data_IF_697725145571
#
_entry.id   IF_697725145571
#
_cell.length_a   1.000
_cell.length_b   1.000
_cell.length_c   1.000
_cell.angle_alpha   90.00
_cell.angle_beta   90.00
_cell.angle_gamma   90.00
#
_symmetry.space_group_name_H-M   'P 1'
#
loop_
_entity.id
_entity.type
_entity.pdbx_description
1 polymer ?
#
# COMPACT_ATOMS: atom_id res chain seq x y z
N UNK A 1 -10.07 20.44 -5.54
CA UNK A 1 -9.10 19.58 -5.02
C UNK A 1 -8.88 19.41 -7.35
N UNK A 2 -7.91 18.88 -6.77
CA UNK A 2 -7.34 18.76 -8.70
C UNK A 2 -7.28 16.84 -8.54
N UNK A 3 -7.98 16.79 -9.80
CA UNK A 3 -8.70 15.73 -9.70
C UNK A 3 -7.67 15.12 -10.34
N UNK A 4 -7.21 13.30 -10.50
CA UNK A 4 -6.42 11.95 -10.33
C UNK A 4 -7.32 10.95 -11.14
N UNK A 5 -6.55 10.72 -12.25
CA UNK A 5 -7.24 9.51 -12.67
C UNK A 5 -7.35 8.17 -12.15
N UNK A 6 -5.91 7.96 -11.26
CA UNK A 6 -5.52 6.57 -10.07
C UNK A 6 -4.95 7.38 -8.74
N UNK A 7 -5.80 6.83 -7.41
CA UNK A 7 -5.21 7.04 -6.90
C UNK A 7 -4.97 6.09 -5.70
N UNK A 8 -3.73 6.14 -4.75
CA UNK A 8 -3.20 4.77 -4.30
C UNK A 8 -3.91 5.82 -2.90
N UNK A 9 -4.56 4.80 -1.54
CA UNK A 9 -5.03 5.19 -0.98
C UNK A 9 -4.50 4.28 0.51
N UNK A 10 -3.93 4.79 1.07
CA UNK A 10 -3.58 3.80 2.40
C UNK A 10 -4.72 3.68 3.46
N UNK A 11 -4.68 2.64 4.00
CA UNK A 11 -5.79 2.03 5.16
C UNK A 11 -5.31 2.03 6.31
N UNK A 12 -5.89 1.83 7.39
CA UNK A 12 -5.23 1.67 8.94
C UNK A 12 -5.13 0.29 8.74
N UNK A 13 -3.82 0.51 9.92
CA UNK A 13 -2.68 -0.31 10.43
C UNK A 13 -3.34 -1.37 11.60
N UNK A 14 -4.21 -1.09 11.92
CA UNK A 14 -4.60 -1.64 13.41
C UNK A 14 -5.94 -1.11 14.10
N UNK A 15 -6.34 0.27 13.59
CA UNK A 15 -7.15 0.83 14.11
C UNK A 15 -7.95 1.70 13.21
N UNK A 16 -9.26 1.44 12.46
CA UNK A 16 -10.04 2.03 11.54
C UNK A 16 -10.08 3.20 12.24
N UNK A 17 -9.83 4.06 13.07
CA UNK A 17 -9.56 5.67 13.25
C UNK A 17 -8.59 6.25 12.76
N UNK A 18 -7.67 5.90 12.19
CA UNK A 18 -6.43 6.12 11.78
C UNK A 18 -6.56 6.43 10.29
N UNK A 19 -7.90 6.10 9.80
CA UNK A 19 -7.52 6.40 8.43
C UNK A 19 -8.54 7.88 8.01
N UNK A 20 -7.77 8.53 6.78
CA UNK A 20 -7.70 10.17 6.57
C UNK A 20 -9.56 10.52 6.14
N UNK A 21 -9.83 11.50 6.27
CA UNK A 21 -10.61 12.25 5.80
C UNK A 21 -10.88 12.15 4.44
N UNK A 22 -9.54 12.70 4.00
CA UNK A 22 -9.72 12.91 2.37
C UNK A 22 -9.38 11.27 1.51
N UNK A 23 -8.99 9.95 2.24
CA UNK A 23 -8.77 8.37 2.04
C UNK A 23 -10.50 8.54 1.65
N UNK A 24 -11.27 8.55 2.61
CA UNK A 24 -12.88 8.24 2.89
C UNK A 24 -13.51 9.00 1.81
N UNK A 25 -13.41 10.36 1.50
CA UNK A 25 -13.79 10.96 0.64
C UNK A 25 -13.24 10.39 -0.95
N UNK A 26 -12.41 10.36 -0.94
CA UNK A 26 -11.56 9.51 -2.13
C UNK A 26 -12.14 8.08 -2.53
N UNK A 27 -12.10 7.22 -1.94
CA UNK A 27 -12.86 5.83 -1.42
C UNK A 27 -14.53 5.85 -1.99
N UNK A 28 -15.12 7.40 -1.36
CA UNK A 28 -16.73 7.12 -1.94
C UNK A 28 -16.85 7.95 -3.40
N UNK A 29 -15.51 8.71 -3.78
CA UNK A 29 -15.42 9.37 -4.74
C UNK A 29 -15.35 9.11 -6.74
N UNK A 30 -14.88 7.82 -6.45
CA UNK A 30 -14.42 6.72 -7.17
C UNK A 30 -14.88 5.46 -7.87
N UNK A 31 -15.05 5.81 -9.60
CA UNK A 31 -15.90 3.92 -9.45
C UNK A 31 -15.56 3.17 -9.31
N UNK A 32 -14.35 2.41 -9.04
CA UNK A 32 -13.82 1.05 -8.76
C UNK A 32 -13.11 1.43 -7.40
N UNK A 33 -12.79 0.48 -6.65
CA UNK A 33 -11.62 0.25 -5.82
C UNK A 33 -10.93 -1.14 -6.28
N UNK A 34 -9.77 -1.30 -6.01
CA UNK A 34 -8.86 -2.15 -6.40
C UNK A 34 -7.98 -2.41 -5.32
N UNK A 35 -8.28 -3.56 -5.14
CA UNK A 35 -7.95 -4.04 -3.47
C UNK A 35 -7.25 -5.47 -3.25
N UNK A 36 -6.31 -6.07 -2.16
CA UNK A 36 -5.79 -7.33 -2.28
C UNK A 36 -7.05 -8.46 -1.72
N UNK A 37 -7.17 -7.96 -0.85
CA UNK A 37 -7.87 -9.12 0.14
C UNK A 37 -9.75 -8.38 0.22
N UNK A 38 -10.91 -8.48 -0.46
CA UNK A 38 -11.38 -8.07 -0.56
C UNK A 38 -12.66 -8.20 0.92
N UNK A 39 -12.21 -9.46 1.46
CA UNK A 39 -12.86 -9.89 3.11
C UNK A 39 -12.12 -8.55 3.62
N UNK A 40 -10.59 -8.22 3.78
CA UNK A 40 -10.71 -7.04 4.61
C UNK A 40 -11.43 -5.53 4.19
N UNK A 41 -10.88 -5.59 2.95
CA UNK A 41 -11.31 -4.01 2.68
C UNK A 41 -13.16 -3.90 3.05
N UNK A 42 -14.10 -4.75 2.43
CA UNK A 42 -15.32 -4.77 2.96
C UNK A 42 -15.80 -4.46 4.23
N UNK A 43 -14.94 -5.15 5.57
CA UNK A 43 -14.38 -4.36 6.66
C UNK A 43 -14.33 -2.89 7.12
N UNK A 44 -13.87 -2.44 6.34
CA UNK A 44 -13.25 -1.07 6.03
C UNK A 44 -14.32 -0.23 5.35
N UNK A 45 -14.32 -0.52 4.23
CA UNK A 45 -15.59 0.05 3.88
C UNK A 45 -16.80 0.35 4.45
N UNK A 46 -17.39 -0.93 4.70
CA UNK A 46 -18.69 -1.09 5.57
C UNK A 46 -18.81 -0.01 7.00
N UNK A 47 -17.68 0.18 7.36
CA UNK A 47 -17.25 1.06 8.75
C UNK A 47 -17.90 2.44 8.19
N UNK A 48 -17.27 2.81 7.40
CA UNK A 48 -17.74 3.69 6.74
C UNK A 48 -18.48 4.66 6.13
N UNK A 49 -19.52 3.55 5.75
CA UNK A 49 -20.85 3.64 4.57
C UNK A 49 -20.10 3.97 3.33
N UNK A 50 -19.10 3.66 2.88
CA UNK A 50 -18.70 3.81 1.60
C UNK A 50 -19.14 2.34 0.58
N UNK A 51 -19.41 2.62 -0.46
CA UNK A 51 -20.86 2.02 -1.18
C UNK A 51 -20.12 1.49 -2.68
N UNK A 52 -18.92 2.09 -2.69
CA UNK A 52 -18.14 2.12 -3.71
C UNK A 52 -17.76 0.19 -4.47
N UNK A 53 -17.48 -0.10 -5.33
CA UNK A 53 -17.76 -1.32 -6.07
C UNK A 53 -16.14 -1.80 -5.68
N UNK A 54 -15.83 -3.01 -5.59
CA UNK A 54 -14.55 -3.46 -5.06
C UNK A 54 -14.61 -4.52 -5.89
N UNK A 55 -12.69 -4.46 -6.34
CA UNK A 55 -12.35 -6.11 -7.37
C UNK A 55 -10.98 -6.38 -6.68
N UNK A 56 -10.89 -7.83 -6.68
CA UNK A 56 -9.53 -8.18 -6.18
C UNK A 56 -8.42 -7.66 -7.19
N UNK A 57 -7.27 -7.37 -7.02
CA UNK A 57 -6.09 -6.53 -7.55
C UNK A 57 -4.69 -6.95 -6.77
N UNK A 58 -4.21 -8.34 -6.92
CA UNK A 58 -3.40 -9.15 -6.41
C UNK A 58 -1.76 -9.58 -6.99
N UNK A 59 -0.82 -9.47 -6.65
CA UNK A 59 0.41 -9.82 -7.12
C UNK A 59 0.40 -11.15 -8.16
N UNK A 60 -0.79 -12.10 -8.19
CA UNK A 60 -1.34 -13.19 -9.10
C UNK A 60 -1.85 -12.76 -10.55
N UNK A 61 -2.73 -11.36 -10.19
CA UNK A 61 -3.78 -11.00 -11.42
C UNK A 61 -3.26 -9.63 -11.71
N UNK A 62 -2.16 -9.21 -11.24
CA UNK A 62 -1.93 -7.49 -11.61
C UNK A 62 -1.69 -7.41 -13.30
N UNK A 63 -1.15 -8.46 -13.76
CA UNK A 63 -1.10 -8.40 -15.33
C UNK A 63 -1.93 -8.46 -15.70
N UNK A 64 -2.82 -9.19 -15.94
CA UNK A 64 -4.46 -9.84 -16.29
C UNK A 64 -5.68 -8.29 -15.83
N UNK A 65 -5.15 -7.80 -14.87
CA UNK A 65 -5.82 -6.72 -14.73
C UNK A 65 -4.94 -4.94 -15.05
N UNK A 66 -4.43 -4.93 -15.69
CA UNK A 66 -3.78 -3.53 -16.36
C UNK A 66 -4.46 -3.11 -17.10
N UNK A 67 -4.87 -4.42 -18.37
CA UNK A 67 -5.54 -3.61 -19.19
C UNK A 67 -7.05 -3.33 -19.33
N UNK A 68 -7.70 -4.14 -18.31
CA UNK A 68 -9.07 -3.91 -17.87
C UNK A 68 -8.66 -2.17 -17.16
N UNK A 69 -7.85 -2.00 -16.36
CA UNK A 69 -7.83 -0.54 -15.56
C UNK A 69 -7.60 0.90 -16.66
N UNK A 70 -6.67 0.15 -17.76
CA UNK A 70 -6.37 1.23 -18.88
C UNK A 70 -7.56 1.37 -19.23
N UNK A 71 -9.04 0.52 -19.78
CA UNK A 71 -9.35 1.03 -20.60
C UNK A 71 -10.72 1.57 -19.42
N UNK A 72 -11.00 1.38 -18.52
CA UNK A 72 -11.20 2.43 -17.77
C UNK A 72 -11.45 3.64 -17.57
N UNK A 73 -10.25 4.21 -17.07
CA UNK A 73 -9.51 5.03 -17.37
C UNK A 73 -9.48 5.81 -18.70
N UNK A 74 -9.94 5.46 -19.52
CA UNK A 74 -9.89 5.67 -20.78
C UNK A 74 -11.52 6.25 -21.10
N UNK A 75 -12.24 5.67 -20.51
CA UNK A 75 -13.71 5.95 -19.96
C UNK A 75 -13.59 7.00 -19.25
N UNK A 76 -12.82 7.57 -18.88
CA UNK A 76 -12.73 9.16 -17.87
C UNK A 76 -13.08 8.29 -16.61
N UNK A 77 -12.97 7.04 -16.29
CA UNK A 77 -13.34 6.55 -14.40
C UNK A 77 -12.27 6.70 -13.49
N UNK A 78 -12.41 6.87 -12.78
CA UNK A 78 -11.65 6.94 -11.51
C UNK A 78 -11.05 5.64 -10.84
N UNK A 79 -10.18 5.36 -10.31
CA UNK A 79 -10.07 4.08 -9.75
C UNK A 79 -9.15 4.22 -8.45
N UNK A 80 -9.07 3.98 -7.18
CA UNK A 80 -8.67 3.71 -6.19
C UNK A 80 -7.73 2.22 -6.06
N UNK A 81 -6.78 2.46 -5.56
CA UNK A 81 -5.68 1.07 -5.07
C UNK A 81 -5.58 1.29 -3.68
N UNK A 82 -6.03 0.16 -2.90
CA UNK A 82 -6.00 0.35 -1.41
C UNK A 82 -4.88 -1.55 -1.50
N UNK A 83 -4.48 -1.86 -0.05
CA UNK A 83 -3.71 -2.96 0.34
C UNK A 83 -4.73 -3.16 1.64
N UNK A 84 -4.16 -4.34 1.88
CA UNK A 84 -5.00 -4.32 3.58
C UNK A 84 -4.76 -3.91 4.51
N UNK A 85 -3.53 -3.59 4.89
CA UNK A 85 -3.34 -2.47 5.68
C UNK A 85 -2.03 -1.73 5.34
N UNK A 86 -2.21 -0.24 5.78
CA UNK A 86 -1.01 0.94 5.09
C UNK A 86 -1.13 1.55 4.24
N UNK A 87 0.24 1.46 3.54
CA UNK A 87 0.21 2.20 2.38
C UNK A 87 0.62 1.26 1.00
N UNK A 88 -0.24 1.13 0.12
CA UNK A 88 0.04 -0.25 -0.69
C UNK A 88 1.27 0.46 -1.81
N UNK A 89 2.05 -0.49 -2.63
CA UNK A 89 3.21 -0.63 -3.00
C UNK A 89 4.22 -0.85 -2.46
N UNK A 90 3.88 -0.25 -0.62
CA UNK A 90 4.80 -0.67 0.44
C UNK A 90 5.27 -2.12 0.77
N UNK A 91 5.74 -2.88 0.15
CA UNK A 91 5.86 -4.32 0.48
C UNK A 91 4.48 -5.25 -0.62
N UNK A 92 3.89 -3.85 -0.75
CA UNK A 92 2.08 -5.02 -1.45
C UNK A 92 2.68 -4.66 -3.04
N UNK A 93 1.40 -5.28 -3.36
CA UNK A 93 1.01 -4.86 -5.25
C UNK A 93 0.69 -3.45 -5.65
N UNK A 94 0.70 -3.15 -6.96
CA UNK A 94 0.83 -1.99 -7.65
C UNK A 94 1.57 -1.62 -8.48
N UNK A 95 2.78 -1.53 -8.38
CA UNK A 95 4.30 -1.39 -8.92
C UNK A 95 3.86 -1.60 -10.61
N UNK A 96 3.09 -2.44 -10.79
CA UNK A 96 2.99 -2.75 -12.30
C UNK A 96 1.99 -1.72 -12.91
N UNK A 97 1.38 -1.52 -12.10
CA UNK A 97 0.07 -0.82 -12.25
C UNK A 97 0.52 0.48 -12.14
N UNK A 98 0.85 1.19 -11.54
CA UNK A 98 1.31 2.47 -11.58
C UNK A 98 2.49 3.13 -13.02
N UNK A 99 3.32 1.65 -13.22
CA UNK A 99 4.10 1.80 -13.75
C UNK A 99 3.67 1.81 -15.33
N UNK A 100 2.83 1.26 -15.89
CA UNK A 100 1.53 1.55 -17.15
C UNK A 100 0.74 2.09 -17.19
N UNK A 101 0.66 2.67 -16.23
CA UNK A 101 -0.47 3.80 -16.05
C UNK A 101 0.34 5.42 -16.37
N UNK A 102 1.47 5.50 -15.66
CA UNK A 102 2.51 6.81 -16.24
C UNK A 102 2.62 6.35 -17.96
N UNK A 103 2.98 5.20 -17.86
CA UNK A 103 3.38 5.55 -19.59
C UNK A 103 2.54 5.42 -20.31
N UNK A 104 1.14 5.41 -20.14
CA UNK A 104 -0.16 5.70 -20.85
C UNK A 104 -0.61 7.40 -20.31
N UNK A 105 -0.02 8.01 -19.66
CA UNK A 105 -0.03 9.12 -19.56
C UNK A 105 -1.48 9.87 -18.66
N UNK A 106 -1.82 8.67 -17.64
CA UNK A 106 -2.52 9.10 -16.89
C UNK A 106 -1.64 9.62 -15.69
N UNK A 107 -2.68 10.30 -15.31
CA UNK A 107 -2.45 10.47 -13.81
C UNK A 107 -2.83 10.03 -12.16
N UNK A 108 -1.32 9.77 -11.85
CA UNK A 108 -1.27 8.80 -10.32
C UNK A 108 -0.80 9.94 -9.14
N UNK A 109 -1.87 9.38 -8.20
CA UNK A 109 -1.60 10.42 -6.87
C UNK A 109 -1.27 9.03 -5.69
N UNK A 110 -0.72 9.56 -4.67
CA UNK A 110 -0.54 9.16 -3.65
C UNK A 110 -1.16 9.84 -2.29
N UNK A 111 -2.30 9.33 -1.97
CA UNK A 111 -2.48 10.16 -0.53
C UNK A 111 -1.50 9.82 1.18
N UNK A 112 -1.54 10.91 1.97
CA UNK A 112 -0.90 10.53 2.97
C UNK A 112 -1.59 9.81 3.68
N UNK A 113 -0.79 8.61 4.56
CA UNK A 113 -2.00 8.28 5.57
C UNK A 113 -0.94 6.87 6.22
N UNK A 114 -1.61 6.12 7.02
CA UNK A 114 -1.01 5.09 7.94
C UNK A 114 0.24 4.13 7.05
N UNK A 115 1.38 4.24 7.55
CA UNK A 115 2.17 3.69 7.58
C UNK A 115 3.25 3.09 8.54
N UNK A 116 2.90 1.45 8.58
CA UNK A 116 3.65 0.90 9.98
C UNK A 116 5.27 1.71 10.13
N UNK A 117 6.09 1.21 9.05
CA UNK A 117 7.78 2.32 9.61
C UNK A 117 7.77 3.58 10.30
N UNK A 118 7.22 4.27 9.15
CA UNK A 118 6.69 5.67 10.36
C UNK A 118 6.51 5.48 11.63
N UNK A 119 5.37 5.45 11.73
CA UNK A 119 4.41 4.80 13.16
C UNK A 119 5.71 4.55 14.09
N UNK A 120 6.16 3.25 14.02
CA UNK A 120 6.96 2.91 14.61
C UNK A 120 8.24 3.67 14.74
N UNK A 121 8.92 4.13 13.95
CA UNK A 121 10.25 4.72 14.30
C UNK A 121 9.62 6.22 14.90
N UNK A 122 8.75 6.58 14.81
CA UNK A 122 8.15 8.00 15.40
C UNK A 122 7.77 7.52 17.10
N UNK A 123 7.48 6.51 17.46
CA UNK A 123 7.56 5.69 18.78
C UNK A 123 8.73 5.55 19.83
N UNK A 124 10.62 5.26 18.96
CA UNK A 124 11.38 4.92 19.06
C UNK A 124 12.57 6.39 19.27
N UNK A 125 13.29 6.15 20.44
CA UNK A 125 14.32 6.93 20.59
C UNK A 125 15.16 6.46 19.76
N UNK A 126 16.24 7.87 18.60
CA UNK A 126 17.04 7.13 18.01
C UNK A 126 18.15 8.32 17.81
N UNK A 127 18.96 7.76 17.75
CA UNK A 127 20.71 8.80 17.59
C UNK A 127 20.30 9.30 16.59
N UNK A 128 20.30 8.99 15.68
CA UNK A 128 20.66 9.18 14.24
C UNK A 128 19.16 9.63 13.49
N UNK A 129 19.14 10.02 12.16
CA UNK A 129 18.02 10.41 11.61
C UNK A 129 18.21 9.43 10.21
N UNK A 130 19.47 8.75 10.49
CA UNK A 130 19.40 7.82 9.25
C UNK A 130 18.94 6.33 9.25
N UNK A 131 18.01 5.83 8.38
CA UNK A 131 17.25 4.48 8.51
C UNK A 131 17.36 3.67 7.05
N UNK A 132 17.22 2.48 6.71
CA UNK A 132 17.24 1.58 6.00
C UNK A 132 15.85 1.12 6.27
N UNK A 133 14.92 0.63 5.57
CA UNK A 133 13.93 0.38 5.80
C UNK A 133 14.28 -1.03 4.25
N UNK A 134 14.18 -2.45 5.02
CA UNK A 134 14.97 -3.51 4.01
C UNK A 134 13.35 -4.60 3.70
N UNK A 135 12.54 -3.87 3.88
CA UNK A 135 11.13 -4.89 3.32
C UNK A 135 11.01 -6.08 4.12
N UNK A 136 10.62 -7.21 3.72
CA UNK A 136 10.58 -8.24 4.66
C UNK A 136 11.85 -9.14 4.68
N UNK A 137 12.33 -9.43 5.69
CA UNK A 137 13.80 -10.55 6.12
C UNK A 137 13.48 -12.20 5.22
N UNK A 138 14.63 -12.23 4.67
CA UNK A 138 14.87 -13.46 3.94
C UNK A 138 14.49 -15.04 4.76
N UNK A 139 14.58 -15.43 4.18
CA UNK A 139 13.89 -16.27 4.81
C UNK A 139 15.49 -17.80 5.51
N UNK A 140 16.53 -17.20 4.72
CA UNK A 140 17.60 -18.45 5.14
C UNK A 140 18.61 -17.38 6.29
N UNK A 141 19.32 -18.17 6.72
CA UNK A 141 20.12 -17.29 7.85
C UNK A 141 21.22 -16.64 7.35
N UNK A 142 21.92 -17.19 6.41
CA UNK A 142 22.86 -16.92 5.29
C UNK A 142 22.64 -15.29 5.06
N UNK A 143 20.86 -15.61 3.85
CA UNK A 143 20.73 -14.14 3.67
C UNK A 143 21.09 -13.17 4.73
N UNK A 144 20.09 -12.95 5.78
CA UNK A 144 19.85 -12.60 7.04
C UNK A 144 21.35 -11.81 6.74
N UNK A 145 22.49 -12.76 7.57
CA UNK A 145 23.72 -12.22 8.16
C UNK A 145 24.60 -11.05 7.09
N UNK A 146 24.03 -11.53 5.21
CA UNK A 146 24.37 -10.59 4.16
C UNK A 146 23.82 -9.40 4.57
N UNK A 147 22.81 -9.34 4.43
CA UNK A 147 21.79 -7.87 5.01
C UNK A 147 22.29 -7.64 5.83
N UNK A 148 22.44 -8.01 7.12
CA UNK A 148 23.03 -6.56 8.45
C UNK A 148 24.28 -6.63 8.36
N UNK A 149 24.95 -7.26 7.50
CA UNK A 149 26.39 -6.89 7.18
C UNK A 149 26.57 -5.22 6.10
N UNK A 150 25.63 -5.52 5.21
CA UNK A 150 25.33 -4.41 4.30
C UNK A 150 24.69 -2.95 4.89
N UNK A 151 24.12 -3.45 5.96
CA UNK A 151 23.44 -2.10 7.13
C UNK A 151 24.07 -2.27 8.52
N UNK A 152 25.34 -2.21 8.37
CA UNK A 152 26.10 -2.50 9.75
C UNK A 152 26.00 -1.02 10.58
N UNK A 153 26.48 -0.22 9.96
CA UNK A 153 26.26 1.56 10.75
C UNK A 153 25.26 2.15 10.44
N UNK A 154 23.63 1.67 10.22
CA UNK A 154 22.71 2.36 10.14
C UNK A 154 21.08 1.46 10.56
N UNK A 155 20.28 2.22 11.31
CA UNK A 155 19.12 1.18 11.76
C UNK A 155 18.43 0.90 10.59
N UNK A 156 18.51 -0.83 10.80
CA UNK A 156 17.62 -1.46 9.60
C UNK A 156 16.67 -1.03 10.50
N UNK A 157 14.92 -1.38 9.79
CA UNK A 157 13.58 -1.59 9.69
C UNK A 157 13.42 -2.46 8.86
N UNK A 158 12.56 -3.54 8.99
CA UNK A 158 11.77 -5.00 8.38
C UNK A 158 10.56 -5.03 8.72
N UNK A 159 10.06 -5.68 7.92
CA UNK A 159 9.28 -6.69 8.16
C UNK A 159 9.74 -7.94 8.44
N UNK A 160 8.86 -8.66 9.71
CA UNK A 160 8.78 -10.13 9.47
C UNK A 160 7.03 -10.29 10.25
N UNK A 161 7.32 -11.96 9.93
CA UNK A 161 5.91 -12.35 11.13
C UNK A 161 5.86 -13.21 12.16
N UNK A 162 4.70 -12.44 13.03
CA UNK A 162 5.37 -12.92 14.83
C UNK A 162 5.80 -14.51 14.69
N UNK A 163 5.45 -15.68 13.81
CA UNK A 163 5.89 -17.21 13.77
C UNK A 163 6.73 -17.18 13.39
N UNK A 164 7.65 -16.06 12.77
CA UNK A 164 9.22 -16.24 12.51
C UNK A 164 10.43 -15.82 13.14
N UNK A 165 9.75 -14.65 14.13
CA UNK A 165 10.40 -13.89 14.96
C UNK A 165 10.68 -14.58 16.48
N UNK A 166 9.85 -15.28 16.55
CA UNK A 166 9.72 -16.65 17.36
C UNK A 166 10.69 -18.04 17.49
N UNK A 167 11.14 -17.85 16.54
CA UNK A 167 11.98 -19.06 16.21
C UNK A 167 13.10 -18.85 15.99
#
# INVERSE_FOLDING_TARGET
MKEYDFYIVPTPIGNLGDITLRAIETLKSVDLIACEDMRVTQKLLNHYDIKTKCISYHKFNEKERVDAFLNMLREGKKIALVSDAGTPLFCDPGAVIVDELQKNGFSVTSLAGANAVATFLSHIAREGEDFAFVGFLPKTKSQIENLLKQFKATDMVFYDSPNRILN
#
